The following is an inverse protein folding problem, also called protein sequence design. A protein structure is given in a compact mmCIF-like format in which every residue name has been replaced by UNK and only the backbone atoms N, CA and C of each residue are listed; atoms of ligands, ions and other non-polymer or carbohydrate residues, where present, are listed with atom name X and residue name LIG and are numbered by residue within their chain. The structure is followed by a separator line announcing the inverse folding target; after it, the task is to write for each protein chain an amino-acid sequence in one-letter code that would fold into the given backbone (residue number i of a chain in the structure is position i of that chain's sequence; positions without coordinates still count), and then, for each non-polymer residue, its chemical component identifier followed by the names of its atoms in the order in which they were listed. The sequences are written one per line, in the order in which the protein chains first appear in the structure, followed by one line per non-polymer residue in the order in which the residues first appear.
data_IF_609198016271
#
_entry.id   IF_609198016271
#
_cell.length_a   1.000
_cell.length_b   1.000
_cell.length_c   1.000
_cell.angle_alpha   90.00
_cell.angle_beta   90.00
_cell.angle_gamma   90.00
#
_symmetry.space_group_name_H-M   'P 1'
#
loop_
_entity.id
_entity.type
_entity.pdbx_description
1 polymer ?
#
# COMPACT_ATOMS: atom_id res chain seq x y z
N UNK A 1 24.57 4.70 -4.57
CA UNK A 1 23.12 4.04 -5.01
C UNK A 1 22.50 3.37 -3.71
N UNK A 2 21.53 4.01 -2.79
CA UNK A 2 20.70 3.53 -2.20
C UNK A 2 20.20 2.63 -2.81
N UNK A 3 19.82 1.56 -1.96
CA UNK A 3 19.33 0.34 -2.50
C UNK A 3 17.80 0.18 -1.96
N UNK A 4 16.69 0.45 -3.05
CA UNK A 4 15.12 0.21 -2.45
C UNK A 4 14.72 -0.28 -1.79
N UNK A 5 14.25 -0.12 -0.50
CA UNK A 5 13.46 -1.16 0.13
C UNK A 5 13.13 -2.36 -0.39
N UNK A 6 13.13 -3.60 0.22
CA UNK A 6 13.54 -4.88 0.00
C UNK A 6 11.90 -5.39 -0.10
N UNK A 7 11.00 -4.46 0.26
CA UNK A 7 9.32 -5.08 0.15
C UNK A 7 9.14 -3.80 -1.01
N UNK A 8 9.36 -2.98 -1.82
CA UNK A 8 9.49 -1.67 -2.36
C UNK A 8 9.92 -3.29 -3.92
N UNK A 9 10.89 -4.07 -3.26
CA UNK A 9 11.41 -4.79 -4.56
C UNK A 9 10.53 -5.87 -5.28
N UNK A 10 9.97 -6.40 -4.01
CA UNK A 10 8.40 -6.98 -3.71
C UNK A 10 7.56 -6.96 -4.81
N UNK A 11 7.30 -5.76 -4.70
CA UNK A 11 5.80 -5.39 -5.47
C UNK A 11 6.37 -4.72 -6.88
N UNK A 12 7.52 -3.87 -7.20
CA UNK A 12 7.71 -4.31 -8.23
C UNK A 12 8.50 -5.42 -9.24
N UNK A 13 8.79 -6.46 -8.62
CA UNK A 13 9.14 -7.58 -9.24
C UNK A 13 7.90 -8.66 -9.55
N UNK A 14 6.52 -8.47 -8.93
CA UNK A 14 5.52 -8.98 -8.55
C UNK A 14 4.57 -8.55 -10.06
N UNK A 15 4.45 -7.34 -9.24
CA UNK A 15 3.75 -6.22 -10.82
C UNK A 15 4.39 -6.10 -12.01
N UNK A 16 5.49 -6.19 -12.29
CA UNK A 16 6.18 -6.34 -13.69
C UNK A 16 5.87 -7.72 -14.33
N UNK A 17 5.96 -9.03 -13.27
CA UNK A 17 5.48 -10.33 -14.04
C UNK A 17 4.46 -10.38 -14.51
N UNK A 18 3.20 -9.74 -13.60
CA UNK A 18 1.79 -10.16 -14.03
C UNK A 18 1.52 -8.82 -15.06
N UNK A 19 1.98 -7.91 -15.03
CA UNK A 19 1.55 -6.71 -16.53
C UNK A 19 1.32 -7.52 -17.58
N UNK A 20 2.36 -8.24 -18.29
CA UNK A 20 1.83 -9.11 -19.25
C UNK A 20 0.54 -9.09 -19.77
N UNK A 21 0.57 -10.31 -18.46
CA UNK A 21 -0.84 -11.52 -18.32
C UNK A 21 -1.66 -11.29 -17.80
N UNK A 22 -1.95 -9.92 -17.17
CA UNK A 22 -2.93 -9.09 -16.33
C UNK A 22 -4.35 -9.45 -17.35
N UNK A 23 -5.19 -10.51 -17.53
CA UNK A 23 -6.47 -10.70 -18.03
C UNK A 23 -7.67 -10.23 -17.53
N UNK A 24 -7.29 -9.70 -15.62
CA UNK A 24 -7.59 -9.20 -15.14
C UNK A 24 -8.30 -7.82 -15.01
N UNK A 25 -9.75 -7.24 -14.70
CA UNK A 25 -10.07 -5.89 -14.55
C UNK A 25 -9.49 -5.62 -13.38
N UNK A 26 -9.11 -6.35 -12.35
CA UNK A 26 -8.59 -5.89 -10.78
C UNK A 26 -8.05 -6.71 -10.49
N UNK A 27 -6.90 -5.92 -9.41
CA UNK A 27 -5.79 -6.59 -8.91
C UNK A 27 -5.91 -6.12 -7.60
N UNK A 28 -5.74 -7.52 -6.74
CA UNK A 28 -5.87 -7.48 -5.13
C UNK A 28 -4.47 -7.73 -4.99
N UNK A 29 -3.38 -6.54 -4.10
CA UNK A 29 -2.80 -7.19 -2.75
C UNK A 29 -2.93 -6.94 -1.53
N UNK A 30 -2.58 -8.36 -1.01
CA UNK A 30 -2.43 -8.57 0.89
C UNK A 30 -1.63 -9.27 0.93
N UNK A 31 -1.83 -8.77 2.15
CA UNK A 31 -0.04 -9.55 2.95
C UNK A 31 -0.79 -10.89 3.24
N UNK A 32 0.25 -11.95 3.48
CA UNK A 32 -0.62 -13.48 3.63
C UNK A 32 -0.97 -13.60 5.50
N UNK A 33 -1.01 -12.89 6.20
CA UNK A 33 -1.55 -12.42 7.59
C UNK A 33 -2.64 -11.65 7.50
N UNK A 34 -3.43 -11.35 6.13
CA UNK A 34 -4.22 -10.62 5.85
C UNK A 34 -5.45 -10.89 6.02
N UNK A 35 -6.46 -10.81 6.43
CA UNK A 35 -8.13 -11.39 6.31
C UNK A 35 -8.54 -10.30 5.41
N UNK A 36 -9.36 -10.76 4.33
CA UNK A 36 -9.76 -10.56 2.91
C UNK A 36 -11.28 -11.04 2.69
N UNK A 37 -12.39 -9.92 2.95
CA UNK A 37 -13.72 -10.59 2.55
C UNK A 37 -14.22 -10.53 1.29
N UNK A 38 -14.17 -11.55 0.27
CA UNK A 38 -14.03 -11.51 -1.22
C UNK A 38 -15.51 -11.44 -1.42
N UNK A 39 -16.70 -11.62 -0.69
CA UNK A 39 -17.48 -11.86 -1.26
C UNK A 39 -18.21 -10.37 -0.93
N UNK A 40 -17.46 -9.38 0.11
CA UNK A 40 -18.56 -8.02 0.10
C UNK A 40 -17.32 -7.23 -0.92
N UNK A 41 -16.12 -7.81 -1.35
CA UNK A 41 -15.02 -7.11 -2.16
C UNK A 41 -15.70 -7.34 -3.54
N UNK A 42 -16.15 -8.11 -4.18
CA UNK A 42 -16.79 -8.74 -4.95
C UNK A 42 -17.78 -7.36 -5.76
N UNK A 43 -19.00 -7.42 -4.47
CA UNK A 43 -19.86 -6.25 -4.56
C UNK A 43 -19.42 -5.27 -4.90
N UNK A 44 -18.34 -4.40 -3.74
CA UNK A 44 -17.78 -3.10 -3.95
C UNK A 44 -17.56 -3.29 -5.55
N UNK A 45 -16.66 -4.07 -5.90
CA UNK A 45 -15.89 -3.77 -7.29
C UNK A 45 -17.20 -3.59 -8.56
N UNK A 46 -18.41 -3.95 -8.52
CA UNK A 46 -19.72 -3.69 -9.45
C UNK A 46 -19.80 -2.12 -9.36
N UNK A 47 -19.37 -1.51 -8.42
CA UNK A 47 -19.40 -0.05 -8.31
C UNK A 47 -18.32 1.37 -8.56
N UNK A 48 -17.24 0.37 -8.75
CA UNK A 48 -15.96 1.20 -8.74
C UNK A 48 -15.06 1.33 -10.21
N UNK A 49 -14.67 2.17 -10.46
CA UNK A 49 -14.05 2.23 -12.16
C UNK A 49 -13.03 0.91 -12.34
N UNK A 50 -12.91 0.62 -13.68
CA UNK A 50 -12.64 -0.26 -14.39
C UNK A 50 -10.74 -0.08 -14.78
N UNK A 51 -10.85 1.45 -14.74
CA UNK A 51 -9.46 2.21 -14.97
C UNK A 51 -9.22 2.66 -14.30
N UNK A 52 -7.79 2.98 -13.74
CA UNK A 52 -7.49 4.28 -12.86
C UNK A 52 -7.53 4.39 -11.35
N UNK A 53 -7.95 2.87 -11.02
CA UNK A 53 -8.75 2.69 -9.74
C UNK A 53 -7.18 2.54 -9.24
N UNK A 54 -7.28 3.20 -7.65
CA UNK A 54 -6.22 2.84 -7.09
C UNK A 54 -6.63 3.25 -5.70
N UNK A 55 -7.13 2.30 -4.67
CA UNK A 55 -7.64 2.06 -3.50
C UNK A 55 -7.49 1.11 -2.23
N UNK A 56 -7.15 1.82 -1.21
CA UNK A 56 -6.82 1.34 -0.31
C UNK A 56 -6.91 1.99 0.86
N UNK A 57 -5.75 1.81 2.56
CA UNK A 57 -5.94 2.76 3.14
C UNK A 57 -4.90 3.90 2.96
N UNK A 58 -5.09 5.05 2.40
CA UNK A 58 -4.28 5.99 2.24
C UNK A 58 -4.15 6.84 3.27
N UNK A 59 -2.94 7.06 3.51
CA UNK A 59 -1.85 7.74 4.55
C UNK A 59 -1.48 9.17 3.75
N UNK A 60 -1.54 10.32 3.49
CA UNK A 60 -0.92 11.27 2.80
C UNK A 60 0.03 11.80 4.05
N UNK A 61 -0.16 11.73 5.20
CA UNK A 61 1.02 12.46 5.97
C UNK A 61 1.23 10.94 7.34
N UNK A 62 2.78 11.03 7.56
CA UNK A 62 3.31 10.44 8.39
C UNK A 62 2.51 10.30 9.75
N UNK A 63 2.25 9.20 9.87
CA UNK A 63 1.56 8.79 11.80
C UNK A 63 2.46 9.30 12.74
N UNK A 64 2.69 10.52 13.23
CA UNK A 64 3.82 10.85 14.53
C UNK A 64 2.72 9.75 15.63
N UNK A 65 3.06 8.72 15.44
CA UNK A 65 2.92 7.87 16.84
C UNK A 65 2.99 8.82 17.75
N UNK A 66 1.84 8.31 19.01
CA UNK A 66 1.90 9.69 20.05
C UNK A 66 2.29 8.73 20.82
N UNK A 67 3.63 8.49 21.37
CA UNK A 67 3.89 8.08 22.43
C UNK A 67 2.97 8.81 23.97
N UNK A 68 1.76 8.18 24.46
CA UNK A 68 1.48 8.38 25.73
C UNK A 68 2.10 8.03 26.73
N UNK A 69 2.98 7.23 26.97
CA UNK A 69 4.07 7.58 28.21
C UNK A 69 4.44 8.74 28.34
N UNK A 70 5.53 8.77 27.54
CA UNK A 70 6.84 10.34 27.27
C UNK A 70 5.76 11.31 26.33
N UNK A 71 4.82 11.57 26.90
CA UNK A 71 3.69 12.81 26.22
C UNK A 71 4.90 13.81 25.09
N UNK A 72 5.21 12.63 24.49
CA UNK A 72 6.43 13.68 23.08
C UNK A 72 5.65 12.43 22.15
N UNK A 73 6.05 13.06 20.90
CA UNK A 73 5.90 11.93 19.36
C UNK A 73 6.63 11.37 19.58
N UNK A 74 6.56 9.96 19.07
CA UNK A 74 7.75 9.14 18.57
C UNK A 74 8.52 9.23 17.25
N UNK A 75 9.65 10.21 17.36
CA UNK A 75 10.87 10.42 16.59
C UNK A 75 11.13 9.17 15.71
N UNK A 76 11.05 8.12 15.76
CA UNK A 76 11.48 7.17 15.28
C UNK A 76 11.15 6.48 14.19
N UNK A 77 9.28 6.95 13.86
CA UNK A 77 8.23 6.04 13.03
C UNK A 77 7.87 7.00 11.69
N UNK A 78 8.96 7.87 11.19
CA UNK A 78 8.16 8.32 10.33
C UNK A 78 8.15 7.57 8.83
N UNK A 79 7.16 7.16 8.33
CA UNK A 79 7.32 6.60 6.90
C UNK A 79 8.41 6.78 6.14
N UNK A 80 8.68 8.00 6.13
CA UNK A 80 10.29 8.22 5.19
C UNK A 80 11.34 7.40 5.95
N UNK A 81 11.67 7.12 7.27
CA UNK A 81 12.56 6.47 7.93
C UNK A 81 12.28 4.74 7.43
N UNK A 82 11.16 4.47 7.75
CA UNK A 82 10.54 3.11 7.24
C UNK A 82 11.30 2.49 5.79
N UNK A 83 10.70 3.58 5.18
CA UNK A 83 11.06 3.28 3.56
C UNK A 83 12.44 3.99 2.78
N UNK A 84 13.49 4.50 3.80
CA UNK A 84 14.75 5.60 3.81
C UNK A 84 14.47 6.17 2.45
N UNK A 85 13.16 6.91 2.49
CA UNK A 85 12.80 8.18 1.73
C UNK A 85 13.72 9.06 2.22
N UNK A 86 14.14 9.54 0.87
CA UNK A 86 15.43 11.07 0.81
C UNK A 86 14.19 11.76 0.80
N UNK A 87 13.01 12.25 0.83
CA UNK A 87 11.79 13.19 0.93
C UNK A 87 10.41 12.84 1.51
N UNK A 88 9.87 13.87 1.46
CA UNK A 88 8.34 13.54 1.51
C UNK A 88 7.67 12.32 0.55
N UNK A 89 7.14 11.38 1.09
CA UNK A 89 6.66 10.07 0.06
C UNK A 89 5.08 10.88 -0.46
N UNK A 90 5.04 10.08 -1.69
CA UNK A 90 3.68 10.64 -2.54
C UNK A 90 2.34 9.96 -1.32
N UNK A 91 1.35 10.25 -1.53
CA UNK A 91 0.19 9.58 -1.38
C UNK A 91 -0.01 8.33 -1.53
N UNK A 92 0.00 7.04 -0.66
CA UNK A 92 0.10 5.70 -0.96
C UNK A 92 -0.99 4.49 -0.01
N UNK A 93 -1.01 3.65 -0.55
CA UNK A 93 -2.00 2.65 0.43
C UNK A 93 -1.00 1.63 1.21
N UNK A 94 -1.06 1.63 2.82
CA UNK A 94 -0.82 1.57 3.34
C UNK A 94 -1.35 0.01 4.54
N UNK A 95 -1.07 -0.92 4.55
CA UNK A 95 -0.70 -1.84 6.06
C UNK A 95 -1.87 -2.85 5.52
N UNK A 96 -2.71 -2.65 4.97
CA UNK A 96 -3.96 -3.79 4.51
C UNK A 96 -4.08 -4.48 3.06
N UNK A 97 -3.17 -3.88 2.64
CA UNK A 97 -2.98 -4.35 1.08
C UNK A 97 -3.60 -2.98 0.35
N UNK A 98 -3.65 -3.55 -0.84
CA UNK A 98 -4.55 -2.44 -1.97
C UNK A 98 -5.42 -3.09 -3.37
N UNK A 99 -6.23 -2.38 -3.46
CA UNK A 99 -6.78 -2.96 -5.04
C UNK A 99 -6.48 -1.92 -5.93
N UNK A 100 -6.21 -1.87 -6.80
CA UNK A 100 -6.14 -1.79 -8.55
C UNK A 100 -6.70 -2.30 -9.35
N UNK A 101 -7.22 -0.90 -10.04
CA UNK A 101 -7.21 -1.58 -11.89
C UNK A 101 -6.32 -1.93 -12.12
N UNK A 102 -6.23 -2.97 -12.96
CA UNK A 102 -5.37 -3.73 -13.65
C UNK A 102 -4.51 -2.86 -15.15
#
# INVERSE_FOLDING_TARGET
MQTAHPELRKIVVGLRRFAGDLSYDYVLMADDDSFVNVPNALEMLKDLPTRRLYWGNFIDTIPTQFDFASGKPKQELSMNAYLNAIGKLPVFALGMGFLMSA
#
